data_IF_269984044785
#
_entry.id   IF_269984044785
#
_cell.length_a   1.000
_cell.length_b   1.000
_cell.length_c   1.000
_cell.angle_alpha   90.00
_cell.angle_beta   90.00
_cell.angle_gamma   90.00
#
_symmetry.space_group_name_H-M   'P 1'
#
loop_
_entity.id
_entity.type
_entity.pdbx_description
1 polymer ?
#
# COMPACT_ATOMS: atom_id res chain seq x y z
N UNK A 1 -18.98 -8.78 -16.48
CA UNK A 1 -19.00 -9.81 -15.17
C UNK A 1 -17.76 -8.68 -14.43
N UNK A 2 -18.90 -8.95 -12.89
CA UNK A 2 -18.04 -8.10 -11.73
C UNK A 2 -16.83 -9.02 -11.72
N UNK A 3 -15.67 -7.74 -11.38
CA UNK A 3 -14.70 -8.25 -11.01
C UNK A 3 -14.35 -8.23 -9.50
N UNK A 4 -14.08 -9.17 -9.05
CA UNK A 4 -14.19 -9.76 -7.68
C UNK A 4 -13.19 -9.80 -7.51
N UNK A 5 -12.27 -9.15 -6.10
CA UNK A 5 -11.15 -9.57 -5.66
C UNK A 5 -11.02 -11.12 -4.77
N UNK A 6 -9.97 -11.71 -5.69
CA UNK A 6 -9.60 -12.97 -5.07
C UNK A 6 -9.22 -12.84 -3.61
N UNK A 7 -9.89 -14.15 -2.66
CA UNK A 7 -9.46 -14.18 -1.23
C UNK A 7 -8.68 -15.47 -1.58
N UNK A 8 -7.39 -15.27 -1.16
CA UNK A 8 -6.19 -16.38 -1.12
C UNK A 8 -5.38 -17.01 0.53
N UNK A 9 -5.66 -18.01 0.50
CA UNK A 9 -5.54 -18.60 1.68
C UNK A 9 -3.53 -18.71 1.92
N UNK A 10 -3.23 -18.50 2.83
CA UNK A 10 -1.47 -18.22 2.98
C UNK A 10 -1.29 -19.67 3.94
N UNK A 11 -2.11 -20.20 4.37
CA UNK A 11 -1.76 -21.08 5.57
C UNK A 11 -1.13 -22.49 4.88
N UNK A 12 -2.05 -22.60 3.27
CA UNK A 12 -0.98 -23.70 3.08
C UNK A 12 0.08 -23.32 2.43
N UNK A 13 0.43 -22.22 2.25
CA UNK A 13 1.84 -21.83 2.26
C UNK A 13 2.80 -21.44 3.38
N UNK A 14 2.08 -21.45 4.18
CA UNK A 14 3.20 -20.93 5.45
C UNK A 14 3.62 -22.21 6.44
N UNK A 15 2.63 -23.27 6.20
CA UNK A 15 2.47 -24.28 7.06
C UNK A 15 2.66 -25.85 6.74
N UNK A 16 2.17 -25.66 4.80
CA UNK A 16 2.17 -26.59 4.10
C UNK A 16 3.30 -27.35 3.80
N UNK A 17 3.24 -28.31 3.11
CA UNK A 17 4.20 -29.09 2.25
C UNK A 17 4.98 -28.29 0.71
N UNK A 18 5.18 -28.77 -0.09
CA UNK A 18 5.50 -28.21 -1.38
C UNK A 18 4.48 -28.61 -2.32
N UNK A 19 3.14 -29.22 -2.06
CA UNK A 19 1.91 -28.87 -2.64
C UNK A 19 1.04 -27.75 -2.53
N UNK A 20 1.35 -27.67 -0.43
CA UNK A 20 0.38 -26.48 -0.18
C UNK A 20 1.02 -25.11 -0.50
N UNK A 21 2.03 -25.03 -1.27
CA UNK A 21 2.67 -23.50 -1.30
C UNK A 21 3.04 -23.62 -2.85
N UNK A 22 2.83 -24.25 -3.45
CA UNK A 22 2.88 -24.48 -4.95
C UNK A 22 1.04 -23.76 -5.06
N UNK A 23 0.33 -24.81 -4.57
CA UNK A 23 -1.35 -24.24 -4.61
C UNK A 23 -1.47 -22.83 -4.27
N UNK A 24 -0.48 -21.91 -2.72
CA UNK A 24 -1.15 -20.85 -2.94
C UNK A 24 -0.52 -19.65 -3.83
N UNK A 25 0.63 -20.46 -4.19
CA UNK A 25 1.41 -19.65 -5.61
C UNK A 25 0.75 -19.25 -6.47
N UNK A 26 -0.05 -20.53 -6.96
CA UNK A 26 -0.58 -20.39 -8.39
C UNK A 26 -2.08 -19.73 -7.86
N UNK A 27 -2.80 -19.75 -7.14
CA UNK A 27 -3.77 -18.96 -6.45
C UNK A 27 -3.69 -17.16 -6.37
N UNK A 28 -2.25 -17.19 -5.82
CA UNK A 28 -1.69 -15.58 -5.61
C UNK A 28 -1.55 -15.37 -7.43
N UNK A 29 -0.92 -15.71 -8.07
CA UNK A 29 -0.22 -15.56 -9.49
C UNK A 29 -1.12 -15.23 -10.06
N UNK A 30 -2.95 -16.10 -9.98
CA UNK A 30 -3.88 -16.06 -11.04
C UNK A 30 -4.72 -13.88 -10.63
N UNK A 31 -4.56 -14.40 -9.06
CA UNK A 31 -4.95 -13.13 -8.73
C UNK A 31 -4.52 -12.04 -9.17
N UNK A 32 -2.99 -11.68 -9.17
CA UNK A 32 -2.24 -10.86 -9.77
C UNK A 32 -2.61 -10.30 -11.39
N UNK A 33 -2.44 -11.64 -11.87
CA UNK A 33 -2.80 -11.14 -13.56
C UNK A 33 -3.99 -10.55 -13.76
N UNK A 34 -5.16 -11.41 -12.99
CA UNK A 34 -6.58 -11.00 -13.55
C UNK A 34 -6.40 -9.74 -13.02
N UNK A 35 -6.36 -9.69 -11.92
CA UNK A 35 -7.23 -8.21 -11.21
C UNK A 35 -5.60 -7.21 -10.63
N UNK A 36 -4.82 -7.93 -10.42
CA UNK A 36 -4.01 -7.29 -9.67
C UNK A 36 -3.91 -7.42 -8.10
N UNK A 37 -5.03 -7.77 -7.72
CA UNK A 37 -5.21 -7.51 -6.82
C UNK A 37 -6.15 -8.76 -5.72
N UNK A 38 -5.37 -9.04 -4.64
CA UNK A 38 -6.41 -10.12 -3.86
C UNK A 38 -5.89 -10.35 -2.12
N UNK A 39 -7.42 -10.66 -1.39
CA UNK A 39 -7.20 -10.72 -0.20
C UNK A 39 -6.82 -11.70 0.19
N UNK A 40 -5.56 -11.12 1.36
CA UNK A 40 -5.07 -12.94 1.60
C UNK A 40 -5.13 -13.31 3.26
N UNK A 41 -5.45 -14.23 3.39
CA UNK A 41 -5.65 -14.84 4.92
C UNK A 41 -5.03 -15.87 5.09
N UNK A 42 -4.79 -15.92 6.41
CA UNK A 42 -3.50 -17.09 7.24
C UNK A 42 -2.41 -16.36 6.92
N UNK A 43 -2.03 -15.32 7.29
CA UNK A 43 -0.94 -14.47 6.98
C UNK A 43 0.28 -14.88 7.51
N UNK A 44 -0.27 -15.22 9.27
CA UNK A 44 0.35 -15.21 10.58
C UNK A 44 1.01 -14.01 11.06
N UNK A 45 0.53 -12.88 10.74
CA UNK A 45 -0.17 -11.71 11.69
C UNK A 45 -0.56 -11.49 12.53
N UNK A 46 -0.60 -12.08 13.85
CA UNK A 46 -0.89 -11.98 15.11
C UNK A 46 -2.43 -10.91 14.87
N UNK A 47 -3.29 -11.17 15.10
CA UNK A 47 -4.68 -10.10 15.35
C UNK A 47 -4.68 -9.12 16.39
N UNK A 48 -4.17 -10.03 16.86
CA UNK A 48 -4.00 -8.79 18.59
C UNK A 48 -2.92 -7.46 17.99
N UNK A 49 -1.77 -7.87 17.32
CA UNK A 49 -1.07 -6.92 16.88
C UNK A 49 -1.82 -5.96 16.01
N UNK A 50 -2.88 -6.14 15.23
CA UNK A 50 -3.35 -5.48 14.18
C UNK A 50 -4.18 -4.86 15.12
N UNK A 51 -5.37 -5.13 15.53
CA UNK A 51 -6.21 -4.34 16.42
C UNK A 51 -5.69 -3.55 17.51
N UNK A 52 -4.11 -3.58 18.14
CA UNK A 52 -3.36 -2.70 19.21
C UNK A 52 -3.22 -1.71 18.44
N UNK A 53 -2.54 -1.81 17.62
CA UNK A 53 -1.97 -0.79 16.47
C UNK A 53 -3.37 -0.15 15.58
N UNK A 54 -3.91 -0.45 15.05
CA UNK A 54 -5.35 -0.12 14.79
C UNK A 54 -5.58 0.81 15.75
N UNK A 55 -5.97 0.47 17.33
CA UNK A 55 -6.19 1.37 18.24
C UNK A 55 -5.78 2.54 18.41
N UNK A 56 -3.87 2.86 18.70
CA UNK A 56 -3.70 3.42 18.83
C UNK A 56 -3.71 4.74 17.84
N UNK A 57 -3.62 4.31 16.54
CA UNK A 57 -3.34 5.19 15.27
C UNK A 57 -4.81 5.63 15.62
N UNK A 58 -5.90 5.58 15.75
CA UNK A 58 -7.27 5.83 16.22
C UNK A 58 -6.99 7.17 17.39
N UNK A 59 -6.58 6.38 18.38
CA UNK A 59 -6.33 7.36 19.58
C UNK A 59 -5.66 8.35 19.18
N UNK A 60 -4.44 8.24 18.25
CA UNK A 60 -3.41 9.73 17.42
C UNK A 60 -4.86 10.66 16.99
N UNK A 61 -5.35 10.12 16.12
CA UNK A 61 -6.14 10.64 14.90
C UNK A 61 -7.40 11.66 15.87
N UNK A 62 -7.44 11.10 17.09
CA UNK A 62 -8.57 11.35 17.68
C UNK A 62 -8.11 12.55 17.97
N UNK A 63 -7.00 13.22 18.58
CA UNK A 63 -6.13 14.26 19.21
C UNK A 63 -7.07 15.40 18.23
N UNK A 64 -7.21 16.80 18.85
CA UNK A 64 -6.95 18.37 18.62
C UNK A 64 -5.79 18.02 17.20
N UNK A 65 -6.71 19.08 16.13
CA UNK A 65 -5.36 19.26 15.14
C UNK A 65 -4.17 19.92 15.33
N UNK A 66 -4.18 20.77 16.31
CA UNK A 66 -3.12 21.84 16.73
C UNK A 66 -1.88 20.54 17.67
N UNK A 67 -2.40 19.52 18.42
CA UNK A 67 -1.24 18.51 18.73
C UNK A 67 -0.67 18.01 17.80
N UNK A 68 -1.15 17.34 16.64
CA UNK A 68 -1.07 16.30 15.54
C UNK A 68 -0.33 17.09 14.68
N UNK A 69 -0.41 18.87 14.59
CA UNK A 69 0.40 19.17 13.50
C UNK A 69 1.64 19.71 14.09
N UNK A 70 1.93 19.26 15.53
CA UNK A 70 3.29 19.27 16.12
C UNK A 70 4.33 18.14 15.41
N UNK A 71 3.70 17.35 15.01
CA UNK A 71 4.19 16.14 13.99
C UNK A 71 4.60 16.47 12.80
N UNK A 72 4.01 17.24 11.99
CA UNK A 72 3.99 17.60 10.95
C UNK A 72 5.82 17.92 10.57
N UNK A 73 6.23 17.61 9.29
CA UNK A 73 7.82 17.27 9.04
C UNK A 73 8.01 18.45 8.72
N UNK A 74 9.38 18.93 8.75
CA UNK A 74 9.83 20.30 8.23
C UNK A 74 10.01 19.73 6.46
N UNK A 75 9.87 20.68 5.94
CA UNK A 75 9.61 20.79 3.89
C UNK A 75 10.62 19.33 3.70
N UNK A 76 12.36 19.54 4.16
CA UNK A 76 13.35 18.61 3.77
C UNK A 76 12.87 17.02 4.44
N UNK A 77 11.86 16.92 5.04
CA UNK A 77 11.84 15.32 4.68
C UNK A 77 10.32 15.22 4.86
N UNK A 78 9.69 15.49 3.59
CA UNK A 78 8.53 15.52 3.33
C UNK A 78 7.76 14.01 2.85
N UNK A 79 6.52 13.71 3.46
CA UNK A 79 6.20 11.96 3.21
C UNK A 79 6.44 11.52 4.21
N UNK A 80 6.87 12.14 5.92
CA UNK A 80 7.02 10.99 6.82
C UNK A 80 6.07 12.47 8.23
N UNK A 81 6.06 11.60 9.14
CA UNK A 81 5.12 12.13 10.08
C UNK A 81 3.61 12.37 9.93
N UNK A 82 2.88 13.73 10.81
CA UNK A 82 1.86 13.87 10.27
C UNK A 82 1.40 14.65 9.06
N UNK A 83 0.23 14.44 8.24
CA UNK A 83 -0.10 15.04 7.17
C UNK A 83 -1.16 15.27 7.32
N UNK A 84 -2.04 16.78 7.42
CA UNK A 84 -2.94 17.16 7.47
C UNK A 84 -3.97 17.06 6.20
N UNK A 85 -4.95 16.57 6.42
CA UNK A 85 -6.47 17.10 5.63
C UNK A 85 -5.86 17.91 4.80
N UNK A 86 -5.97 17.68 3.63
CA UNK A 86 -6.02 18.38 2.30
C UNK A 86 -4.86 18.72 1.51
N UNK A 87 -3.83 18.27 1.77
CA UNK A 87 -2.43 18.58 1.16
C UNK A 87 -1.75 17.94 0.30
N UNK A 88 -2.75 16.93 0.22
CA UNK A 88 -2.35 15.62 -1.29
C UNK A 88 -3.60 16.08 -2.62
N UNK A 89 -3.05 15.37 -3.60
CA UNK A 89 -4.31 15.15 -4.52
C UNK A 89 -3.58 13.99 -5.46
N UNK A 90 -3.80 13.04 -4.99
CA UNK A 90 -3.08 11.91 -5.43
C UNK A 90 -3.49 11.81 -7.30
N UNK A 91 -4.47 11.82 -7.48
CA UNK A 91 -5.61 11.91 -8.46
C UNK A 91 -4.50 12.83 -9.62
N UNK A 92 -4.22 13.71 -8.99
CA UNK A 92 -3.41 15.12 -10.21
C UNK A 92 -2.36 14.08 -10.73
N UNK A 93 -1.16 13.20 -10.34
CA UNK A 93 -0.66 12.14 -11.55
C UNK A 93 -1.03 11.20 -12.60
N UNK A 94 -2.34 11.56 -12.39
CA UNK A 94 -3.00 11.34 -13.87
C UNK A 94 -3.73 12.20 -14.92
N UNK A 95 -4.52 13.15 -13.87
CA UNK A 95 -5.73 13.86 -15.02
C UNK A 95 -4.96 15.15 -14.39
N UNK A 96 -3.82 15.78 -14.31
CA UNK A 96 -3.14 16.89 -13.47
C UNK A 96 -4.13 17.52 -12.19
N UNK A 97 -4.71 18.95 -12.50
CA UNK A 97 -5.65 19.21 -11.51
C UNK A 97 -6.92 18.71 -10.64
N UNK A 98 -6.51 18.34 -9.93
CA UNK A 98 -7.65 17.36 -9.13
C UNK A 98 -7.68 18.23 -7.63
N UNK A 99 -9.20 18.53 -7.54
CA UNK A 99 -9.52 18.80 -6.09
C UNK A 99 -8.62 17.75 -5.02
N UNK A 100 -8.06 18.31 -3.81
CA UNK A 100 -7.44 17.68 -2.58
C UNK A 100 -8.18 16.42 -2.01
N UNK A 101 -7.28 15.31 -1.59
CA UNK A 101 -7.49 14.29 -0.84
C UNK A 101 -8.47 14.27 0.32
N UNK A 102 -9.57 14.06 1.08
CA UNK A 102 -10.38 14.14 2.20
C UNK A 102 -9.60 13.00 2.69
N UNK A 103 -8.47 13.26 3.58
CA UNK A 103 -8.04 12.40 4.07
C UNK A 103 -6.60 13.41 5.22
N UNK A 104 -6.00 12.56 5.94
CA UNK A 104 -4.79 12.99 6.80
C UNK A 104 -4.19 12.10 7.02
N UNK A 105 -2.71 11.71 7.12
CA UNK A 105 -2.14 10.40 7.38
C UNK A 105 -1.01 10.59 8.47
N UNK A 106 -0.64 9.20 8.55
CA UNK A 106 0.45 9.40 9.85
C UNK A 106 1.84 8.78 8.91
N UNK A 107 2.93 8.90 8.76
CA UNK A 107 4.11 7.97 8.36
C UNK A 107 4.88 7.72 8.47
N UNK A 108 5.65 6.63 8.73
CA UNK A 108 7.09 6.44 8.91
C UNK A 108 7.52 5.54 7.95
N UNK A 109 8.79 5.68 7.67
CA UNK A 109 9.65 4.96 6.75
C UNK A 109 10.96 4.37 7.15
N UNK A 110 11.04 3.24 6.17
CA UNK A 110 12.67 2.62 6.59
C UNK A 110 13.08 2.71 7.88
N UNK A 111 12.22 2.45 9.21
CA UNK A 111 12.20 2.23 10.34
C UNK A 111 13.37 0.95 10.43
N UNK A 112 13.69 0.42 10.09
CA UNK A 112 15.03 -0.73 10.07
C UNK A 112 16.53 -0.15 9.81
N UNK A 113 16.32 1.12 9.10
CA UNK A 113 17.16 1.83 8.74
C UNK A 113 17.88 2.88 9.78
N UNK A 114 16.17 4.03 10.50
CA UNK A 114 16.42 4.64 11.42
C UNK A 114 17.12 3.86 12.86
N UNK A 115 16.49 2.71 13.19
CA UNK A 115 17.31 2.00 14.22
C UNK A 115 18.56 1.80 13.81
N UNK A 116 19.03 1.95 12.83
CA UNK A 116 20.55 1.50 12.96
C UNK A 116 21.39 3.20 12.84
N UNK A 117 20.77 4.12 12.93
CA UNK A 117 21.06 5.39 12.66
C UNK A 117 21.50 6.01 11.78
N UNK A 118 20.76 5.33 10.40
CA UNK A 118 21.05 5.67 9.24
C UNK A 118 19.71 6.45 8.33
N UNK A 119 19.85 7.30 8.04
CA UNK A 119 18.82 7.72 6.75
C UNK A 119 17.69 9.03 7.31
N UNK A 120 17.35 9.48 6.78
CA UNK A 120 16.13 10.51 7.48
C UNK A 120 15.38 10.44 8.80
N UNK A 121 15.21 10.41 9.92
CA UNK A 121 14.22 10.46 11.10
C UNK A 121 13.54 10.53 10.56
N UNK A 122 12.41 9.67 11.71
CA UNK A 122 10.81 9.84 11.74
C UNK A 122 10.14 10.50 13.30
N UNK A 123 9.24 10.98 12.32
CA UNK A 123 8.48 12.13 13.92
C UNK A 123 7.64 11.14 14.29
N UNK A 124 7.85 10.83 15.63
CA UNK A 124 7.62 10.22 16.40
C UNK A 124 6.49 10.80 17.80
N UNK A 125 5.21 10.77 17.37
CA UNK A 125 4.28 11.26 18.64
C UNK A 125 4.56 10.94 19.83
N UNK A 126 4.45 11.13 20.87
CA UNK A 126 4.57 11.12 22.25
C UNK A 126 3.49 10.39 22.54
N UNK A 127 2.10 10.83 22.24
CA UNK A 127 1.18 10.41 22.78
C UNK A 127 0.20 9.40 21.69
N UNK A 128 -0.68 8.78 21.26
CA UNK A 128 -0.59 7.55 22.80
C UNK A 128 0.61 6.88 23.34
N UNK A 129 1.21 6.64 24.53
CA UNK A 129 2.86 6.53 24.92
C UNK A 129 2.76 5.18 24.18
N UNK A 130 1.77 4.29 24.16
CA UNK A 130 2.47 2.76 23.36
C UNK A 130 2.58 2.95 21.82
N UNK A 131 2.11 4.02 20.95
CA UNK A 131 2.49 4.40 19.67
C UNK A 131 3.42 3.75 18.97
N UNK A 132 4.69 4.13 19.49
CA UNK A 132 5.33 3.90 19.21
C UNK A 132 6.33 2.27 19.57
N UNK A 133 5.84 1.97 20.32
CA UNK A 133 6.20 0.35 20.41
C UNK A 133 5.01 -0.39 19.79
N UNK A 134 3.81 -0.05 18.98
CA UNK A 134 3.02 -0.86 18.65
C UNK A 134 3.46 -0.46 17.10
N UNK A 135 3.75 0.22 16.51
CA UNK A 135 4.01 0.96 14.90
C UNK A 135 5.80 0.17 15.04
N UNK A 136 6.60 0.09 15.59
CA UNK A 136 7.54 -0.85 15.51
C UNK A 136 7.08 -1.94 15.67
N UNK A 137 6.59 -2.73 16.10
CA UNK A 137 5.84 -3.82 16.31
C UNK A 137 5.08 -4.40 14.95
N UNK A 138 4.55 -3.81 14.53
CA UNK A 138 3.80 -3.56 13.11
C UNK A 138 4.59 -3.53 12.12
N UNK A 139 5.59 -3.00 12.10
CA UNK A 139 6.59 -3.00 10.93
C UNK A 139 7.38 -4.25 10.69
N UNK A 140 7.44 -4.57 12.06
CA UNK A 140 8.13 -5.74 11.82
C UNK A 140 7.70 -7.00 11.44
N UNK A 141 6.26 -7.26 11.39
CA UNK A 141 5.66 -7.72 11.08
C UNK A 141 5.12 -7.92 9.52
N UNK A 142 5.03 -6.43 9.65
CA UNK A 142 4.96 -5.93 7.54
C UNK A 142 5.76 -6.36 6.98
N UNK A 143 6.98 -6.24 7.55
CA UNK A 143 8.37 -6.66 6.75
C UNK A 143 8.63 -8.33 6.80
N UNK A 144 7.85 -9.12 7.66
CA UNK A 144 8.52 -10.54 7.75
C UNK A 144 7.36 -11.00 6.49
N UNK A 145 6.13 -10.51 6.90
CA UNK A 145 4.94 -10.90 5.79
C UNK A 145 5.33 -10.18 4.45
N UNK A 146 6.18 -9.11 3.76
CA UNK A 146 6.54 -8.34 2.65
C UNK A 146 7.86 -9.79 2.32
N UNK A 147 8.34 -10.31 2.94
CA UNK A 147 9.23 -11.32 2.82
C UNK A 147 8.39 -12.78 1.85
N UNK A 148 7.34 -12.98 2.98
CA UNK A 148 7.06 -14.37 2.66
C UNK A 148 6.05 -14.08 1.28
N UNK A 149 5.57 -12.90 0.96
CA UNK A 149 4.98 -12.48 -0.60
C UNK A 149 5.66 -12.15 -1.54
N UNK A 150 7.04 -11.59 -1.16
CA UNK A 150 7.89 -12.08 -2.64
C UNK A 150 8.48 -13.70 -2.65
N UNK A 151 8.70 -14.36 -1.96
CA UNK A 151 8.53 -15.79 -1.94
C UNK A 151 7.79 -16.28 -2.68
N UNK A 152 6.38 -16.27 -2.55
CA UNK A 152 5.42 -16.56 -3.05
C UNK A 152 4.95 -16.06 -4.38
N UNK A 153 5.80 -14.73 -4.10
CA UNK A 153 5.74 -14.46 -6.28
C UNK A 153 6.48 -15.20 -7.04
N UNK A 154 7.90 -15.53 -6.07
CA UNK A 154 8.87 -16.24 -7.18
C UNK A 154 8.13 -17.57 -7.57
N UNK A 155 7.36 -18.15 -6.61
CA UNK A 155 6.89 -19.62 -7.19
C UNK A 155 5.54 -19.60 -7.91
N UNK A 156 5.15 -18.35 -8.09
CA UNK A 156 3.94 -17.68 -8.50
C UNK A 156 4.30 -17.39 -10.14
N UNK A 157 5.62 -16.79 -10.06
CA UNK A 157 6.49 -16.96 -11.95
C UNK A 157 7.38 -17.75 -12.00
N UNK A 158 7.07 -18.91 -11.35
CA UNK A 158 8.09 -19.94 -12.07
C UNK A 158 9.67 -19.74 -11.43
N UNK A 159 9.71 -18.68 -11.02
CA UNK A 159 11.05 -18.76 -10.61
C UNK A 159 11.85 -19.50 -8.56
N UNK A 160 12.76 -19.64 -9.00
CA UNK A 160 13.49 -20.43 -7.53
C UNK A 160 12.79 -19.46 -6.15
N UNK A 161 12.47 -19.59 -5.11
CA UNK A 161 11.28 -19.69 -4.20
C UNK A 161 12.29 -18.05 -3.48
N UNK A 162 13.50 -18.33 -3.25
CA UNK A 162 14.91 -17.11 -2.98
C UNK A 162 15.14 -16.02 -3.95
N UNK A 163 14.66 -16.51 -5.03
CA UNK A 163 14.93 -15.21 -6.44
C UNK A 163 14.67 -13.79 -5.94
N UNK A 164 14.19 -13.24 -5.16
CA UNK A 164 13.75 -11.97 -4.96
C UNK A 164 14.81 -11.55 -2.98
N UNK A 165 15.22 -12.40 -2.74
CA UNK A 165 15.83 -12.72 -1.47
C UNK A 165 17.04 -11.69 -1.64
N UNK A 166 18.17 -11.19 -2.09
CA UNK A 166 19.29 -10.93 -3.11
C UNK A 166 18.63 -8.97 -2.68
N UNK A 167 17.49 -8.55 -3.38
CA UNK A 167 16.85 -7.53 -3.73
C UNK A 167 15.44 -7.14 -2.14
N UNK A 168 15.42 -8.04 -1.83
CA UNK A 168 14.74 -7.69 -0.49
C UNK A 168 15.44 -8.03 0.96
N UNK A 169 16.80 -7.60 0.99
CA UNK A 169 17.77 -7.66 1.77
C UNK A 169 17.51 -6.46 3.10
N UNK A 170 17.37 -5.71 2.52
CA UNK A 170 16.70 -4.23 3.08
C UNK A 170 15.76 -3.36 2.39
N UNK A 171 14.52 -3.97 2.38
CA UNK A 171 13.81 -3.55 1.09
C UNK A 171 13.00 -1.85 1.70
N UNK A 172 13.13 -1.33 0.74
CA UNK A 172 12.02 0.32 1.16
C UNK A 172 10.73 -0.09 1.92
N UNK A 173 10.50 -0.08 3.17
CA UNK A 173 9.03 -0.22 3.76
C UNK A 173 8.14 1.20 4.19
N UNK A 174 7.24 1.14 4.23
CA UNK A 174 6.29 2.66 4.70
C UNK A 174 5.40 2.51 4.88
N UNK A 175 5.28 2.56 6.19
CA UNK A 175 3.54 2.22 6.77
C UNK A 175 3.08 3.82 7.04
N UNK A 176 1.78 3.77 5.88
CA UNK A 176 1.11 4.93 6.03
C UNK A 176 -0.62 4.40 6.92
N UNK A 177 -0.60 5.44 7.63
CA UNK A 177 -2.15 5.27 8.17
C UNK A 177 -2.76 6.83 7.63
N UNK A 178 -3.82 5.85 7.14
CA UNK A 178 -4.55 7.41 6.60
C UNK A 178 -6.24 7.25 7.10
N UNK A 179 -6.49 8.62 7.85
CA UNK A 179 -7.53 8.84 8.48
C UNK A 179 -8.31 9.54 7.38
N UNK A 180 -9.49 8.90 7.30
CA UNK A 180 -10.32 9.45 6.63
C UNK A 180 -11.65 9.93 7.47
N UNK A 181 -11.77 11.42 7.83
CA UNK A 181 -12.23 11.55 9.31
C UNK A 181 -14.18 11.82 8.41
N UNK A 182 -14.97 12.04 9.30
CA UNK A 182 -16.66 12.52 9.01
C UNK A 182 -16.53 13.77 8.22
N UNK A 183 -17.09 13.91 7.06
CA UNK A 183 -17.51 14.90 6.33
C UNK A 183 -19.14 15.42 6.73
N UNK A 184 -18.74 17.17 7.24
CA UNK A 184 -19.14 17.53 7.81
C UNK A 184 -19.94 18.60 6.92
N UNK A 185 -18.49 18.75 5.74
CA UNK A 185 -19.45 20.08 4.39
C UNK A 185 -19.29 18.65 3.20
N UNK A 186 -20.43 18.88 2.50
CA UNK A 186 -20.19 18.17 0.82
C UNK A 186 -19.07 18.64 0.12
N UNK A 187 -18.12 16.89 -0.55
CA UNK A 187 -17.03 17.26 -1.11
C UNK A 187 -17.83 17.81 -2.52
N UNK A 188 -15.97 18.90 -2.67
CA UNK A 188 -16.68 19.03 -4.13
C UNK A 188 -16.74 18.06 -5.34
N UNK A 189 -17.30 18.48 -6.38
CA UNK A 189 -17.48 17.65 -7.38
C UNK A 189 -16.03 16.99 -7.98
N UNK A 190 -16.12 15.36 -8.08
CA UNK A 190 -14.84 15.01 -8.01
C UNK A 190 -14.41 14.48 -7.48
N UNK A 191 -14.53 15.02 -5.82
CA UNK A 191 -13.44 15.20 -4.75
C UNK A 191 -13.58 13.87 -4.27
N UNK A 192 -12.70 13.17 -4.21
CA UNK A 192 -12.41 11.98 -3.11
C UNK A 192 -11.90 11.69 -1.81
N UNK A 193 -11.97 10.44 -1.06
CA UNK A 193 -11.63 10.08 0.42
C UNK A 193 -10.14 9.88 -0.30
N UNK A 194 -9.82 9.42 -1.20
CA UNK A 194 -8.66 9.15 -2.01
C UNK A 194 -8.43 8.92 -3.07
N UNK A 195 -8.14 9.88 -4.06
CA UNK A 195 -8.18 9.98 -6.07
C UNK A 195 -7.87 8.74 -6.22
N UNK A 196 -7.85 8.27 -7.37
CA UNK A 196 -7.46 7.48 -8.26
C UNK A 196 -5.86 7.07 -8.70
N UNK A 197 -5.31 6.37 -8.53
CA UNK A 197 -4.01 5.92 -8.65
C UNK A 197 -3.32 4.86 -8.67
N UNK A 198 -2.09 4.47 -9.00
CA UNK A 198 -1.31 3.60 -8.93
C UNK A 198 -0.58 3.31 -7.95
N UNK A 199 0.21 2.36 -7.47
CA UNK A 199 1.15 2.08 -6.13
C UNK A 199 2.23 2.10 -7.75
N UNK A 200 3.17 2.73 -6.57
CA UNK A 200 4.37 2.67 -7.41
C UNK A 200 6.09 1.78 -7.29
N UNK A 201 5.69 1.27 -6.17
CA UNK A 201 6.22 0.21 -5.41
C UNK A 201 6.28 -1.01 -6.17
N UNK A 202 6.69 -2.21 -5.25
CA UNK A 202 6.24 -3.87 -5.40
C UNK A 202 5.13 -4.54 -5.19
N UNK A 203 5.17 -4.51 -4.07
CA UNK A 203 3.65 -5.18 -3.32
C UNK A 203 3.33 -3.84 -2.57
N UNK A 204 1.71 -3.58 -2.32
CA UNK A 204 1.29 -3.01 -1.57
C UNK A 204 0.52 -4.06 -0.19
N UNK A 205 0.55 -4.07 1.21
CA UNK A 205 -0.10 -4.56 2.41
C UNK A 205 -1.16 -3.61 2.73
N UNK A 206 -2.31 -4.11 2.52
CA UNK A 206 -3.47 -2.62 3.46
C UNK A 206 -3.99 -3.83 4.11
N UNK A 207 -4.51 -2.61 5.32
CA UNK A 207 -5.21 -3.49 6.19
C UNK A 207 -6.73 -2.07 6.21
N UNK A 208 -7.73 -2.49 5.94
CA UNK A 208 -8.91 -1.56 5.89
C UNK A 208 -9.89 -1.93 7.01
N UNK A 209 -10.35 -1.01 7.12
CA UNK A 209 -11.60 -1.16 8.08
C UNK A 209 -13.16 -1.67 7.45
N UNK A 210 -13.83 -1.61 8.37
CA UNK A 210 -14.97 -1.53 7.81
C UNK A 210 -16.35 -0.48 7.44
N UNK A 211 -16.11 0.67 7.71
CA UNK A 211 -16.61 1.88 7.23
C UNK A 211 -17.14 1.75 6.18
N UNK A 212 -18.23 2.55 6.29
CA UNK A 212 -18.57 3.28 4.97
C UNK A 212 -17.75 3.95 3.97
N UNK A 213 -18.26 3.61 2.41
CA UNK A 213 -17.43 4.32 1.67
C UNK A 213 -15.87 3.09 1.29
N UNK A 214 -15.07 3.25 0.73
CA UNK A 214 -14.38 2.22 0.53
C UNK A 214 -13.16 1.97 -0.77
N UNK A 215 -12.71 1.10 -0.94
CA UNK A 215 -11.81 0.92 -1.51
C UNK A 215 -12.35 0.23 -3.15
N UNK A 216 -12.02 0.87 -4.19
CA UNK A 216 -12.62 0.79 -5.85
C UNK A 216 -11.53 -0.23 -5.93
N UNK A 217 -11.36 -0.60 -7.19
CA UNK A 217 -10.41 -1.00 -8.28
C UNK A 217 -11.16 -0.63 -9.98
N UNK A 218 -10.33 -0.44 -10.84
CA UNK A 218 -10.73 -0.10 -12.30
C UNK A 218 -10.52 -1.74 -12.78
N UNK A 219 -11.28 -2.11 -13.44
CA UNK A 219 -10.85 -2.71 -14.56
C UNK A 219 -10.83 -2.43 -15.88
N UNK A 220 -10.48 -3.41 -16.78
CA UNK A 220 -9.82 -2.91 -17.97
C UNK A 220 -10.92 -2.44 -18.70
N UNK A 221 -11.90 -2.78 -18.89
CA UNK A 221 -13.48 -1.87 -19.10
C UNK A 221 -13.44 -0.24 -18.50
N UNK A 222 -12.93 0.13 -17.88
CA UNK A 222 -13.19 1.10 -17.03
C UNK A 222 -14.46 1.48 -15.85
N UNK A 223 -14.71 -0.06 -15.94
CA UNK A 223 -15.61 -0.30 -14.49
C UNK A 223 -15.06 -0.37 -13.52
N UNK A 224 -15.23 0.38 -12.34
CA UNK A 224 -15.15 0.49 -11.06
C UNK A 224 -15.71 -0.74 -10.16
N UNK A 225 -15.16 -1.79 -9.07
CA UNK A 225 -15.70 -2.52 -8.70
C UNK A 225 -15.24 -2.40 -7.29
N UNK A 226 -15.98 -2.74 -6.30
CA UNK A 226 -15.81 -2.45 -4.23
C UNK A 226 -15.15 -3.71 -4.35
N UNK A 227 -13.67 -3.36 -3.46
CA UNK A 227 -13.28 -4.57 -2.85
C UNK A 227 -14.08 -4.69 -1.12
N UNK A 228 -14.51 -5.28 -1.06
CA UNK A 228 -14.62 -5.73 0.21
C UNK A 228 -14.08 -5.61 1.46
N UNK A 229 -13.78 -5.23 2.48
CA UNK A 229 -13.06 -5.42 3.61
C UNK A 229 -13.27 -6.88 4.44
N UNK A 230 -11.92 -7.48 4.62
CA UNK A 230 -12.34 -9.07 5.25
C UNK A 230 -11.66 -9.12 6.69
N UNK A 231 -12.82 -9.16 7.59
CA UNK A 231 -12.26 -9.39 8.77
C UNK A 231 -10.82 -10.01 9.89
N UNK A 232 -10.01 -10.91 8.76
CA UNK A 232 -8.84 -11.32 9.13
C UNK A 232 -7.90 -10.85 7.88
N UNK A 233 -7.87 -10.44 6.66
CA UNK A 233 -7.42 -10.16 5.85
C UNK A 233 -6.36 -9.20 5.09
N UNK A 234 -5.41 -9.17 4.75
CA UNK A 234 -5.14 -7.87 3.87
C UNK A 234 -5.56 -7.97 2.58
N UNK A 235 -5.52 -6.67 1.65
CA UNK A 235 -5.51 -6.38 0.48
C UNK A 235 -4.16 -6.24 0.12
N UNK A 236 -3.91 -7.12 -0.79
CA UNK A 236 -2.58 -6.93 -1.73
C UNK A 236 -2.97 -6.63 -3.01
N UNK A 237 -1.78 -5.74 -3.65
CA UNK A 237 -1.70 -5.11 -4.68
C UNK A 237 -0.64 -5.13 -5.56
N UNK A 238 -0.61 -4.82 -6.56
CA UNK A 238 0.58 -4.80 -7.59
C UNK A 238 0.96 -3.63 -7.73
N UNK A 239 2.33 -3.18 -7.38
CA UNK A 239 2.61 -1.85 -7.56
C UNK A 239 3.77 -1.41 -9.29
N UNK A 240 3.77 -0.26 -9.52
CA UNK A 240 4.52 -0.51 -11.05
C UNK A 240 5.47 -0.88 -11.74
N UNK A 241 6.52 -1.09 -10.09
CA UNK A 241 7.72 -2.01 -9.85
C UNK A 241 7.88 -3.30 -10.16
N UNK A 242 6.70 -3.80 -9.66
CA UNK A 242 6.45 -4.86 -9.91
C UNK A 242 5.81 -5.67 -10.97
N UNK A 243 4.89 -5.14 -11.81
CA UNK A 243 4.44 -4.76 -13.07
C UNK A 243 5.54 -4.82 -14.26
N UNK A 244 6.29 -4.12 -13.72
CA UNK A 244 7.53 -3.81 -15.03
C UNK A 244 8.49 -5.45 -14.57
N UNK A 245 8.63 -5.98 -13.49
CA UNK A 245 9.45 -7.05 -13.53
C UNK A 245 8.73 -7.92 -14.54
N UNK A 246 7.72 -8.25 -13.71
CA UNK A 246 6.70 -8.79 -14.51
C UNK A 246 6.05 -8.98 -16.20
N UNK A 247 6.67 -7.76 -16.84
CA UNK A 247 7.20 -7.26 -18.10
C UNK A 247 5.17 -6.90 -18.18
N UNK A 248 4.18 -6.94 -17.49
CA UNK A 248 3.20 -5.98 -17.56
C UNK A 248 1.62 -7.13 -17.48
N UNK A 249 2.30 -8.78 -16.75
CA UNK A 249 2.07 -9.65 -16.86
C UNK A 249 0.43 -9.66 -15.17
N UNK A 250 1.16 -9.24 -14.37
CA UNK A 250 0.94 -8.30 -12.97
C UNK A 250 0.41 -7.07 -13.25
N UNK A 251 -0.69 -6.97 -13.26
CA UNK A 251 -1.52 -5.68 -13.14
C UNK A 251 -1.27 -4.18 -12.50
N UNK A 252 -0.02 -3.38 -12.52
CA UNK A 252 -0.70 -1.81 -11.47
C UNK A 252 -2.01 -1.70 -11.90
N UNK A 253 -3.12 -1.87 -11.40
CA UNK A 253 -4.18 -1.78 -11.10
C UNK A 253 -4.46 -0.39 -10.78
N UNK A 254 -5.44 0.57 -10.96
CA UNK A 254 -5.88 1.62 -11.28
C UNK A 254 -7.11 1.51 -9.71
N UNK A 255 -6.60 2.46 -9.07
CA UNK A 255 -7.95 2.90 -7.65
C UNK A 255 -7.80 3.56 -6.63
N UNK A 256 -8.98 3.57 -6.04
CA UNK A 256 -9.32 4.89 -5.31
C UNK A 256 -9.99 4.44 -4.11
N UNK A 257 -10.21 5.33 -2.83
CA UNK A 257 -11.41 5.18 -2.09
C UNK A 257 -12.16 6.34 -2.33
N UNK A 258 -13.47 5.95 -2.34
CA UNK A 258 -14.77 6.77 -2.70
C UNK A 258 -15.27 7.20 -1.08
N UNK A 259 -16.27 8.34 -1.46
CA UNK A 259 -16.72 8.81 -0.28
C UNK A 259 -18.03 7.85 0.28
N UNK A 260 -17.90 7.99 1.60
CA UNK A 260 -19.36 7.53 1.84
C UNK A 260 -20.75 7.83 1.37
N UNK A 261 -21.73 7.02 1.24
CA UNK A 261 -23.22 8.07 0.83
C UNK A 261 -23.59 8.82 1.67
N UNK A 262 -24.00 9.65 1.29
CA UNK A 262 -24.42 10.73 2.07
C UNK A 262 -26.07 10.49 3.06
N UNK A 263 -26.92 10.01 2.73
CA UNK A 263 -27.84 9.70 3.57
C UNK A 263 -27.46 8.82 4.86
N UNK A 264 -26.57 8.13 4.99
CA UNK A 264 -26.21 7.68 6.39
C UNK A 264 -26.10 8.62 7.39
N UNK A 265 -26.22 8.05 8.35
CA UNK A 265 -26.66 8.61 9.60
C UNK A 265 -25.23 7.65 10.44
N UNK A 266 -24.94 8.37 11.39
CA UNK A 266 -23.44 7.85 12.20
C UNK A 266 -22.24 8.37 11.54
N UNK A 267 -21.12 7.94 12.35
CA UNK A 267 -19.77 7.61 12.13
C UNK A 267 -19.56 7.06 10.34
N UNK A 268 -19.23 7.83 9.78
CA UNK A 268 -18.27 7.22 8.38
C UNK A 268 -16.86 7.31 8.32
N UNK A 269 -16.52 7.60 9.99
CA UNK A 269 -14.74 7.71 10.03
C UNK A 269 -14.13 6.25 9.34
N UNK A 270 -13.28 6.76 8.50
CA UNK A 270 -12.43 5.42 8.21
C UNK A 270 -10.89 4.89 8.44
N UNK A 271 -10.57 3.98 8.67
CA UNK A 271 -8.89 4.04 8.83
C UNK A 271 -8.54 3.15 7.68
N UNK A 272 -7.57 3.30 7.32
CA UNK A 272 -6.53 2.47 6.28
C UNK A 272 -4.97 2.37 7.13
N UNK A 273 -4.41 0.94 6.99
CA UNK A 273 -3.06 0.97 8.03
C UNK A 273 -2.65 0.36 6.55
N UNK A 274 -1.65 1.10 5.68
CA UNK A 274 -0.97 1.02 4.35
C UNK A 274 0.49 0.69 4.65
N UNK A 275 1.48 -0.41 3.95
CA UNK A 275 2.85 -0.94 4.01
C UNK A 275 2.57 -1.10 2.42
N UNK A 276 3.45 0.35 1.89
CA UNK A 276 3.65 0.34 0.48
C UNK A 276 5.50 -0.71 0.62
N UNK A 277 5.78 -1.66 -0.24
CA UNK A 277 7.09 -2.57 -0.25
C UNK A 277 7.46 -2.20 -1.60
N UNK A 278 8.89 -2.38 -1.62
CA UNK A 278 9.71 -2.24 -2.79
C UNK A 278 11.04 -2.99 -2.52
N UNK A 279 11.48 -3.02 -3.83
CA UNK A 279 13.32 -3.56 -3.42
C UNK A 279 14.11 -2.54 -2.40
N UNK A 280 15.47 -3.29 -2.35
CA UNK A 280 16.03 -2.38 -1.78
C UNK A 280 16.72 -1.37 -2.88
N UNK A 281 16.95 0.07 -2.62
CA UNK A 281 16.90 1.16 -3.45
C UNK A 281 17.77 0.99 -4.78
N UNK A 282 18.99 0.44 -4.40
CA UNK A 282 19.79 0.35 -5.55
C UNK A 282 19.67 -0.85 -6.20
N UNK A 283 18.29 -1.55 -6.32
CA UNK A 283 17.97 -2.48 -7.19
C UNK A 283 17.80 -1.96 -8.30
N UNK A 284 18.43 -2.97 -9.35
CA UNK A 284 17.23 -2.60 -10.90
C UNK A 284 16.28 -3.71 -10.88
N UNK A 285 15.64 -2.68 -11.56
CA UNK A 285 14.03 -3.71 -11.66
C UNK A 285 14.08 -3.20 -13.65
N UNK A 286 14.31 -4.64 -14.06
CA UNK A 286 14.28 -4.75 -15.24
C UNK A 286 13.39 -6.71 -15.43
N UNK A 287 13.17 -6.81 -17.19
CA UNK A 287 12.08 -8.42 -17.04
C UNK A 287 12.41 -9.50 -16.88
N UNK A 288 11.68 -9.38 -16.00
CA UNK A 288 12.02 -11.00 -15.30
C UNK A 288 12.05 -11.79 -16.88
N UNK A 289 13.12 -13.03 -16.29
CA UNK A 289 13.22 -13.98 -17.36
C UNK A 289 12.50 -15.23 -17.58
N UNK A 290 11.58 -14.98 -16.84
CA UNK A 290 10.19 -15.62 -16.87
C UNK A 290 8.86 -15.21 -17.04
N UNK A 291 9.31 -13.76 -17.62
CA UNK A 291 7.88 -13.11 -18.05
C UNK A 291 8.05 -12.53 -19.56
N UNK A 292 9.29 -12.72 -20.37
CA UNK A 292 9.64 -12.37 -21.59
C UNK A 292 10.21 -13.56 -22.48
N UNK A 293 9.67 -13.68 -23.91
CA UNK A 293 10.14 -14.57 -24.83
C UNK A 293 10.29 -13.93 -26.05
N UNK A 294 10.45 -14.80 -26.99
CA UNK A 294 10.70 -14.08 -28.46
C UNK A 294 9.56 -13.48 -29.13
N UNK A 295 7.96 -13.77 -28.46
CA UNK A 295 7.08 -13.70 -28.95
C UNK A 295 6.80 -12.63 -27.87
N UNK A 296 7.11 -12.53 -26.88
CA UNK A 296 6.41 -11.42 -25.88
C UNK A 296 8.01 -10.89 -25.25
N UNK A 297 8.80 -9.63 -26.63
CA UNK A 297 9.74 -9.34 -25.23
C UNK A 297 9.73 -8.48 -24.55
N UNK A 298 10.87 -8.05 -23.36
CA UNK A 298 10.61 -6.88 -22.67
C UNK A 298 10.14 -5.57 -23.20
N UNK A 299 9.18 -5.28 -22.70
CA UNK A 299 8.28 -3.95 -22.96
C UNK A 299 8.79 -2.73 -22.34
N UNK A 300 9.83 -2.82 -20.92
CA UNK A 300 10.61 -1.73 -20.38
C UNK A 300 11.72 -1.87 -20.02
N UNK A 301 12.35 -0.65 -20.59
CA UNK A 301 13.55 -0.83 -19.82
C UNK A 301 14.08 -0.75 -18.60
N UNK A 302 14.94 -1.02 -18.17
CA UNK A 302 15.44 -1.18 -17.32
C UNK A 302 15.63 -0.09 -16.38
N UNK A 303 14.96 0.18 -14.93
CA UNK A 303 15.03 1.12 -14.46
C UNK A 303 15.44 1.08 -12.49
N UNK A 304 16.55 2.19 -12.01
CA UNK A 304 16.77 1.73 -10.72
C UNK A 304 15.25 2.67 -9.95
N UNK A 305 14.87 1.51 -8.53
CA UNK A 305 14.06 1.33 -8.12
C UNK A 305 13.87 2.26 -6.96
N UNK A 306 14.65 3.33 -6.64
CA UNK A 306 14.65 4.54 -5.55
C UNK A 306 14.59 5.24 -6.61
N UNK A 307 15.24 5.66 -7.55
CA UNK A 307 15.19 6.49 -8.91
C UNK A 307 13.69 6.74 -9.15
N UNK A 308 13.38 5.33 -9.60
CA UNK A 308 11.90 5.44 -10.33
C UNK A 308 10.95 5.92 -9.31
N UNK A 309 10.75 5.38 -8.06
CA UNK A 309 10.13 5.60 -7.00
C UNK A 309 9.83 7.51 -6.63
N UNK A 310 10.98 7.78 -6.86
CA UNK A 310 11.16 9.85 -6.19
C UNK A 310 11.07 10.40 -7.46
N UNK A 311 11.15 9.69 -8.57
CA UNK A 311 10.32 10.58 -10.21
C UNK A 311 8.75 10.91 -10.00
N UNK A 312 8.06 9.53 -9.69
CA UNK A 312 6.75 9.59 -9.63
C UNK A 312 6.03 10.26 -8.65
N UNK A 313 7.18 10.14 -7.34
CA UNK A 313 6.58 11.28 -5.86
C UNK A 313 6.90 12.61 -6.29
N UNK A 314 8.07 12.95 -7.04
CA UNK A 314 8.21 14.05 -7.38
C UNK A 314 7.06 15.24 -7.96
N UNK A 315 6.73 14.12 -9.11
CA UNK A 315 5.60 14.55 -10.01
C UNK A 315 4.04 14.22 -9.39
N UNK A 316 4.30 13.57 -8.14
CA UNK A 316 3.12 13.66 -7.36
C UNK A 316 2.80 15.44 -7.07
N UNK A 317 3.81 15.57 -6.14
CA UNK A 317 4.04 17.12 -5.45
C UNK A 317 3.87 18.08 -6.26
N UNK A 318 5.03 18.01 -7.34
CA UNK A 318 4.54 18.97 -8.07
C UNK A 318 3.47 19.71 -8.63
N UNK A 319 2.40 18.82 -8.62
CA UNK A 319 0.68 18.63 -9.51
C UNK A 319 -0.25 18.97 -8.30
N UNK A 320 0.44 19.26 -7.25
CA UNK A 320 -0.14 19.66 -5.52
C UNK A 320 -0.51 21.20 -5.94
N UNK A 321 -1.90 21.66 -5.52
CA UNK A 321 -2.48 23.11 -5.87
C UNK A 321 -1.15 23.98 -4.46
N UNK A 322 -0.56 24.66 -5.52
CA UNK A 322 -0.18 25.86 -5.03
C UNK A 322 -0.47 26.50 -3.45
N UNK A 323 -0.20 26.45 -2.38
CA UNK A 323 -0.77 27.03 -1.21
C UNK A 323 -1.25 28.64 -1.43
#
# INVERSE_FOLDING_TARGET
MTLAVPVVDLGGFLHGGRAGRLAAAQAFGRAMEEAGFATITGHGVAPALVRDTYRCVREFFAQPEQQKRRHTPPEQTKGRGYLPMKIESVAATLDGRTPPDLCEALVFASLQRERRGVGLPNYWPEEPTELAARINAYFDAMLALARHLMQLSALALALPEDWFAPMYREPSLTLRFVNYPDQEEPPEPGQLRYGAHHDYGGLTILRQDEAPGGLQICDAEDVWHDVPPHPDGFVINVGDLMSRWTNGRWRSTLHRVVNPPRELTGSTQRLSMVAFTGPNGATEVACLPTCADAEHPPRFAPVNAQAYVQSKLAASHALAPAR
#
